data_IF_929946399032
#
_entry.id   IF_929946399032
#
_cell.length_a   1.000
_cell.length_b   1.000
_cell.length_c   1.000
_cell.angle_alpha   90.00
_cell.angle_beta   90.00
_cell.angle_gamma   90.00
#
_symmetry.space_group_name_H-M   'P 1'
#
loop_
_entity.id
_entity.type
_entity.pdbx_description
1 polymer ?
#
# COMPACT_ATOMS: atom_id res chain seq x y z
N UNK A 1 -54.56 -12.82 44.69
CA UNK A 1 -53.45 -11.88 44.28
C UNK A 1 -52.65 -12.36 43.70
N UNK A 2 -52.37 -12.61 42.32
CA UNK A 2 -51.14 -11.85 41.51
C UNK A 2 -49.90 -11.94 42.73
N UNK A 3 -48.51 -12.57 42.00
CA UNK A 3 -48.02 -11.91 40.68
C UNK A 3 -47.49 -13.60 39.97
N UNK A 4 -47.48 -13.60 38.55
CA UNK A 4 -46.35 -13.91 38.02
C UNK A 4 -45.37 -13.38 37.92
N UNK A 5 -44.18 -13.75 37.67
CA UNK A 5 -42.63 -13.16 37.01
C UNK A 5 -42.51 -14.22 35.96
N UNK A 6 -42.63 -13.84 34.62
CA UNK A 6 -41.69 -14.66 33.64
C UNK A 6 -40.09 -14.00 34.06
N UNK A 7 -38.99 -14.25 33.59
CA UNK A 7 -37.79 -14.57 33.32
C UNK A 7 -37.72 -13.28 32.26
N UNK A 8 -37.17 -11.78 32.81
CA UNK A 8 -36.68 -10.76 31.55
C UNK A 8 -35.95 -11.29 30.57
N UNK A 9 -36.48 -11.31 29.13
CA UNK A 9 -35.49 -11.49 28.26
C UNK A 9 -34.11 -10.64 28.02
N UNK A 10 -33.27 -11.11 28.79
CA UNK A 10 -31.94 -9.55 28.06
C UNK A 10 -31.38 -10.26 27.25
N UNK A 11 -32.21 -9.72 25.58
CA UNK A 11 -31.32 -9.28 24.96
C UNK A 11 -30.18 -8.13 24.89
N UNK A 12 -28.87 -8.66 24.65
CA UNK A 12 -28.12 -7.64 25.14
C UNK A 12 -27.11 -7.62 22.93
N UNK A 13 -28.28 -6.60 22.45
CA UNK A 13 -27.78 -6.06 21.18
C UNK A 13 -26.30 -6.13 20.78
N UNK A 14 -25.41 -6.80 21.41
CA UNK A 14 -23.62 -7.09 21.01
C UNK A 14 -23.42 -7.80 19.29
N UNK A 15 -24.50 -8.85 19.00
CA UNK A 15 -24.33 -9.51 17.73
C UNK A 15 -23.99 -8.76 16.27
N UNK A 16 -24.61 -8.03 16.37
CA UNK A 16 -24.67 -6.65 14.82
C UNK A 16 -23.51 -6.28 14.50
N UNK A 17 -22.81 -5.29 15.15
CA UNK A 17 -21.31 -4.38 14.81
C UNK A 17 -20.26 -5.92 14.86
N UNK A 18 -20.42 -7.21 15.94
CA UNK A 18 -19.23 -7.84 15.85
C UNK A 18 -18.97 -8.78 14.84
N UNK A 19 -20.85 -9.26 14.17
CA UNK A 19 -21.10 -9.86 12.81
C UNK A 19 -20.47 -9.01 11.89
N UNK A 20 -20.73 -7.62 11.71
CA UNK A 20 -20.43 -6.47 10.54
C UNK A 20 -18.51 -6.45 10.50
N UNK A 21 -18.28 -6.51 11.51
CA UNK A 21 -16.96 -6.54 12.10
C UNK A 21 -15.92 -7.68 11.59
N UNK A 22 -16.48 -8.97 11.50
CA UNK A 22 -15.97 -10.46 11.19
C UNK A 22 -16.10 -10.10 9.14
N UNK A 23 -17.45 -9.87 9.20
CA UNK A 23 -17.87 -10.30 7.76
C UNK A 23 -16.76 -8.58 6.59
N UNK A 24 -16.09 -8.09 7.23
CA UNK A 24 -15.18 -6.60 6.66
C UNK A 24 -13.47 -7.85 6.66
N UNK A 25 -13.69 -8.39 8.06
CA UNK A 25 -12.34 -9.05 8.16
C UNK A 25 -12.11 -10.57 7.06
N UNK A 26 -13.02 -11.52 6.67
CA UNK A 26 -13.27 -12.25 5.96
C UNK A 26 -13.22 -11.43 4.31
N UNK A 27 -14.16 -10.82 4.41
CA UNK A 27 -14.15 -10.04 2.27
C UNK A 27 -12.60 -9.51 2.35
N UNK A 28 -11.54 -8.50 3.39
CA UNK A 28 -10.37 -8.27 3.03
C UNK A 28 -9.80 -9.72 3.18
N UNK A 29 -9.74 -10.94 3.67
CA UNK A 29 -9.00 -12.01 3.43
C UNK A 29 -9.11 -12.63 1.85
N UNK A 30 -10.03 -12.82 1.87
CA UNK A 30 -10.60 -13.47 0.39
C UNK A 30 -9.69 -12.64 -0.82
N UNK A 31 -10.46 -10.91 -0.18
CA UNK A 31 -9.64 -10.11 -1.74
C UNK A 31 -8.42 -9.74 -1.81
N UNK A 32 -7.23 -10.35 -0.46
CA UNK A 32 -6.24 -10.28 -0.51
C UNK A 32 -5.76 -11.76 -1.22
N UNK A 33 -6.22 -12.60 -1.00
CA UNK A 33 -6.37 -13.97 -1.32
C UNK A 33 -6.19 -14.02 -2.93
N UNK A 34 -7.53 -13.56 -3.72
CA UNK A 34 -7.35 -12.81 -5.03
C UNK A 34 -6.47 -12.09 -5.69
N UNK A 35 -5.63 -11.10 -5.19
CA UNK A 35 -5.23 -10.22 -5.61
C UNK A 35 -3.72 -11.16 -5.74
N UNK A 36 -3.31 -12.30 -4.90
CA UNK A 36 -2.09 -12.98 -4.84
C UNK A 36 -2.06 -13.62 -5.88
N UNK A 37 -3.25 -14.78 -5.61
CA UNK A 37 -3.77 -15.65 -7.30
C UNK A 37 -3.01 -14.97 -8.71
N UNK A 38 -3.80 -13.39 -8.68
CA UNK A 38 -3.77 -12.70 -10.16
C UNK A 38 -2.33 -12.62 -10.42
N UNK A 39 -1.62 -11.53 -9.48
CA UNK A 39 0.07 -11.24 -9.47
C UNK A 39 0.83 -12.64 -10.03
N UNK A 40 0.59 -13.61 -9.07
CA UNK A 40 1.05 -15.31 -9.61
C UNK A 40 0.98 -15.96 -11.00
N UNK A 41 -0.67 -15.78 -11.76
CA UNK A 41 -0.93 -15.85 -12.72
C UNK A 41 -0.25 -15.07 -13.48
N UNK A 42 0.05 -13.51 -12.98
CA UNK A 42 0.52 -12.54 -14.18
C UNK A 42 1.61 -12.53 -14.29
N UNK A 43 2.59 -13.54 -13.01
CA UNK A 43 4.10 -13.98 -13.45
C UNK A 43 4.30 -14.92 -14.26
N UNK A 44 3.77 -15.83 -13.72
CA UNK A 44 3.44 -17.15 -14.76
C UNK A 44 3.41 -17.26 -16.02
N UNK A 45 2.73 -15.99 -16.53
CA UNK A 45 2.49 -15.94 -17.38
C UNK A 45 2.97 -14.89 -18.66
N UNK A 46 3.84 -14.02 -17.67
CA UNK A 46 4.99 -13.07 -18.21
C UNK A 46 5.98 -14.26 -18.51
N UNK A 47 7.01 -14.70 -17.40
CA UNK A 47 7.91 -15.56 -17.18
C UNK A 47 7.92 -17.48 -17.61
N UNK A 48 6.70 -17.14 -18.68
CA UNK A 48 6.69 -18.88 -19.09
C UNK A 48 7.58 -19.41 -19.96
N UNK A 49 9.04 -18.79 -19.76
CA UNK A 49 10.33 -19.48 -20.71
C UNK A 49 11.06 -19.29 -19.78
N UNK A 50 11.01 -18.88 -18.71
CA UNK A 50 11.94 -18.82 -17.25
C UNK A 50 12.24 -20.30 -16.67
N UNK A 51 13.11 -20.26 -15.61
CA UNK A 51 13.29 -21.55 -14.41
C UNK A 51 12.44 -21.95 -13.57
N UNK A 52 11.10 -22.85 -13.42
CA UNK A 52 10.04 -22.59 -13.05
C UNK A 52 10.29 -22.78 -11.04
N UNK A 53 11.76 -22.65 -11.06
CA UNK A 53 11.90 -22.82 -9.53
C UNK A 53 12.36 -21.46 -9.03
N UNK A 54 12.84 -20.78 -10.08
CA UNK A 54 13.27 -19.19 -10.28
C UNK A 54 11.76 -18.49 -10.05
N UNK A 55 10.98 -18.75 -10.66
CA UNK A 55 9.68 -18.37 -11.08
C UNK A 55 8.72 -18.38 -9.95
N UNK A 56 9.05 -19.34 -9.04
CA UNK A 56 7.99 -19.95 -7.97
C UNK A 56 8.95 -18.97 -6.51
N UNK A 57 10.34 -18.82 -6.77
CA UNK A 57 11.34 -17.75 -6.09
C UNK A 57 10.81 -16.59 -5.61
N UNK A 58 10.44 -15.74 -7.09
CA UNK A 58 10.64 -14.73 -7.15
C UNK A 58 8.82 -14.22 -7.06
N UNK A 59 7.72 -15.11 -7.03
CA UNK A 59 6.73 -15.03 -6.74
C UNK A 59 6.15 -15.12 -5.19
N UNK A 60 6.75 -16.49 -4.52
CA UNK A 60 6.75 -16.29 -2.80
C UNK A 60 7.92 -15.21 -1.98
N UNK A 61 8.75 -14.86 -2.47
CA UNK A 61 9.76 -13.80 -1.86
C UNK A 61 9.44 -12.63 -2.00
N UNK A 62 8.82 -11.98 -3.05
CA UNK A 62 8.55 -10.21 -4.15
C UNK A 62 7.55 -10.22 -3.92
N UNK A 63 6.69 -11.47 -4.96
CA UNK A 63 5.40 -11.06 -5.71
C UNK A 63 4.09 -10.87 -4.17
N UNK A 64 4.02 -11.83 -4.24
CA UNK A 64 2.81 -12.38 -2.73
C UNK A 64 3.20 -11.66 -1.83
N UNK A 65 3.00 -10.70 -1.26
CA UNK A 65 4.01 -10.20 -0.15
C UNK A 65 2.98 -9.08 0.29
N UNK A 66 2.84 -8.73 1.54
CA UNK A 66 1.48 -7.72 1.94
C UNK A 66 2.56 -6.28 1.23
N UNK A 67 3.92 -6.30 1.51
CA UNK A 67 4.81 -4.55 0.78
C UNK A 67 4.41 -4.43 -0.66
N UNK A 68 4.09 -5.30 -1.56
CA UNK A 68 3.84 -5.33 -3.07
C UNK A 68 2.13 -5.30 -2.88
N UNK A 69 1.01 -5.88 -2.10
CA UNK A 69 -0.17 -5.26 -1.89
C UNK A 69 -0.02 -3.71 -1.78
N UNK A 70 0.82 -2.87 -0.59
CA UNK A 70 1.02 -1.63 -0.17
C UNK A 70 1.39 -1.06 -1.82
N UNK A 71 2.20 -1.34 -2.26
CA UNK A 71 2.52 -0.45 -3.77
C UNK A 71 1.66 -0.51 -4.91
N UNK A 72 0.80 -1.82 -4.97
CA UNK A 72 -0.10 -1.98 -5.70
C UNK A 72 -1.48 -0.72 -5.67
N UNK A 73 -1.73 -1.06 -4.56
CA UNK A 73 -3.48 -0.20 -3.83
C UNK A 73 -2.61 1.28 -3.56
N UNK A 74 -1.49 1.64 -3.44
CA UNK A 74 -1.16 3.02 -3.43
C UNK A 74 -1.19 3.65 -4.70
N UNK A 75 -0.14 3.27 -5.78
CA UNK A 75 -0.07 3.27 -7.10
C UNK A 75 -1.53 3.64 -7.49
N UNK A 76 -2.43 2.82 -7.83
CA UNK A 76 -3.67 2.73 -7.73
C UNK A 76 -4.77 3.68 -7.37
N UNK A 77 -4.28 4.08 -5.75
CA UNK A 77 -5.47 5.24 -5.44
C UNK A 77 -5.00 6.22 -5.26
N UNK A 78 -3.57 6.74 -6.00
CA UNK A 78 -2.82 7.65 -6.58
C UNK A 78 -3.35 8.52 -7.75
N UNK A 79 -3.44 7.03 -8.60
CA UNK A 79 -4.37 7.53 -10.22
C UNK A 79 -5.68 7.94 -9.73
N UNK A 80 -6.80 7.15 -9.19
CA UNK A 80 -7.77 7.47 -9.23
C UNK A 80 -8.13 8.60 -8.15
N UNK A 81 -7.75 9.22 -7.65
CA UNK A 81 -7.43 10.19 -6.88
C UNK A 81 -7.06 11.66 -7.98
N UNK A 82 -6.89 11.29 -9.45
CA UNK A 82 -6.31 12.22 -10.03
C UNK A 82 -4.60 12.90 -10.02
N UNK A 83 -3.53 12.29 -9.30
CA UNK A 83 -2.95 12.19 -8.84
C UNK A 83 -1.86 12.15 -10.21
N UNK A 84 -1.82 12.13 -11.15
CA UNK A 84 -1.38 12.65 -12.86
C UNK A 84 -1.42 14.37 -12.85
N UNK A 85 -2.39 14.97 -12.13
CA UNK A 85 -2.53 16.51 -12.27
C UNK A 85 -1.60 17.47 -10.88
N UNK A 86 -0.66 17.83 -11.48
CA UNK A 86 0.18 18.55 -10.51
C UNK A 86 -0.14 19.24 -9.02
N UNK A 87 -1.77 19.86 -9.41
CA UNK A 87 -2.18 20.58 -7.84
C UNK A 87 -2.83 19.33 -7.11
N UNK A 88 -3.34 18.45 -7.99
CA UNK A 88 -3.51 16.66 -6.97
C UNK A 88 -2.65 15.85 -5.98
N UNK A 89 -1.18 15.92 -6.85
CA UNK A 89 -0.27 15.15 -6.32
C UNK A 89 0.49 16.17 -5.32
N UNK A 90 0.19 17.46 -5.30
CA UNK A 90 0.86 18.78 -4.40
C UNK A 90 0.18 18.77 -3.28
N UNK A 91 -1.28 18.40 -3.31
CA UNK A 91 -1.85 18.02 -1.93
C UNK A 91 -1.48 16.89 -1.78
N UNK A 92 -1.30 15.96 -2.38
CA UNK A 92 -1.46 14.57 -1.70
C UNK A 92 0.14 14.52 -0.95
N UNK A 93 1.33 14.95 -1.47
CA UNK A 93 2.63 15.40 -0.98
C UNK A 93 2.18 16.19 0.63
N UNK A 94 0.99 17.46 0.50
CA UNK A 94 1.51 17.48 1.33
C UNK A 94 0.78 17.19 2.65
N UNK A 95 -0.42 16.26 2.47
CA UNK A 95 -0.95 15.46 3.50
C UNK A 95 -0.48 14.24 3.88
N UNK A 96 1.05 13.60 3.03
CA UNK A 96 2.26 12.45 3.12
C UNK A 96 2.56 13.43 4.51
N UNK A 97 3.45 14.35 3.93
CA UNK A 97 4.24 15.38 5.05
C UNK A 97 3.75 15.51 6.47
N UNK A 98 2.27 15.54 6.42
CA UNK A 98 1.79 16.00 7.86
C UNK A 98 1.60 14.68 8.53
N UNK A 99 1.25 13.75 7.87
CA UNK A 99 0.98 12.26 8.55
C UNK A 99 3.12 11.61 9.19
N UNK A 100 3.63 11.80 8.33
CA UNK A 100 4.94 12.10 8.56
C UNK A 100 5.71 12.83 9.82
N UNK A 101 5.03 14.22 10.27
CA UNK A 101 5.27 14.89 11.39
C UNK A 101 4.27 14.21 12.45
N UNK A 102 3.41 13.53 12.24
CA UNK A 102 2.20 13.14 13.72
C UNK A 102 3.32 11.92 13.66
N UNK A 103 4.21 10.92 13.12
CA UNK A 103 4.30 10.20 13.25
C UNK A 103 5.80 10.44 13.60
N UNK A 104 6.24 11.79 13.11
CA UNK A 104 7.62 11.48 14.16
C UNK A 104 7.55 12.71 15.47
N UNK A 105 6.46 12.95 16.04
CA UNK A 105 6.38 13.64 16.99
C UNK A 105 5.48 12.19 18.08
N UNK A 106 5.11 10.97 17.40
CA UNK A 106 4.08 10.10 18.76
C UNK A 106 5.91 9.64 19.04
N UNK A 107 6.90 8.66 17.98
CA UNK A 107 7.87 8.74 18.08
C UNK A 107 8.79 9.47 19.26
N UNK A 108 8.63 11.00 19.17
CA UNK A 108 9.45 12.19 20.31
C UNK A 108 8.83 12.03 21.90
N UNK A 109 7.49 11.50 21.70
CA UNK A 109 6.68 11.27 23.01
C UNK A 109 7.14 10.03 23.67
N UNK A 110 7.27 9.33 22.96
CA UNK A 110 7.82 7.63 23.39
C UNK A 110 9.17 8.06 24.14
N UNK A 111 10.12 9.35 23.10
CA UNK A 111 11.13 8.92 23.88
C UNK A 111 11.22 10.28 25.39
N UNK A 112 10.20 10.33 25.65
CA UNK A 112 10.67 11.21 27.17
C UNK A 112 10.72 10.26 27.84
N UNK A 113 10.15 8.98 28.22
CA UNK A 113 10.49 7.70 28.96
C UNK A 113 11.91 7.01 28.70
N UNK A 114 13.42 8.11 29.13
CA UNK A 114 14.38 7.72 29.33
C UNK A 114 15.61 6.65 28.97
N UNK A 115 14.76 5.73 27.85
CA UNK A 115 15.50 4.34 27.78
C UNK A 115 15.78 4.94 25.94
N UNK A 116 17.20 4.58 25.91
CA UNK A 116 17.73 4.78 25.04
C UNK A 116 17.34 4.11 23.70
N UNK A 117 16.97 4.61 22.46
CA UNK A 117 16.33 4.07 21.40
C UNK A 117 17.32 3.11 20.74
N UNK A 118 16.29 2.01 20.62
CA UNK A 118 17.29 0.56 19.69
C UNK A 118 17.69 0.49 18.57
N UNK A 119 18.62 0.10 18.26
CA UNK A 119 18.65 -0.20 16.84
C UNK A 119 17.57 0.05 15.59
N UNK A 120 16.18 -0.31 16.05
CA UNK A 120 15.21 -0.60 14.95
C UNK A 120 14.49 0.81 14.82
N UNK A 121 14.23 1.22 16.18
CA UNK A 121 13.90 2.83 16.64
C UNK A 121 14.45 3.86 15.40
N UNK A 122 15.97 4.03 16.00
CA UNK A 122 17.11 4.68 14.87
C UNK A 122 16.53 4.65 13.83
N UNK A 123 16.59 3.54 13.48
CA UNK A 123 16.29 3.09 11.69
C UNK A 123 14.90 3.65 11.25
N UNK A 124 13.93 3.45 11.76
CA UNK A 124 12.47 3.77 11.48
C UNK A 124 12.61 5.87 11.81
N UNK A 125 13.48 6.05 12.97
CA UNK A 125 13.48 7.43 12.63
C UNK A 125 14.37 8.19 11.59
N UNK A 126 15.50 7.33 11.48
CA UNK A 126 16.10 7.91 10.20
C UNK A 126 15.13 7.79 8.65
N UNK A 127 14.50 6.61 8.29
CA UNK A 127 13.54 6.56 7.36
C UNK A 127 11.94 7.76 7.34
N UNK A 128 11.81 7.82 8.55
CA UNK A 128 10.27 8.92 8.53
C UNK A 128 11.28 10.27 8.34
N UNK A 129 12.49 10.77 9.02
CA UNK A 129 12.61 12.17 8.78
C UNK A 129 13.58 11.91 6.83
N UNK A 130 13.77 11.35 6.51
CA UNK A 130 14.18 11.01 4.65
C UNK A 130 13.04 11.03 3.77
N UNK A 131 11.57 10.54 4.55
CA UNK A 131 10.03 10.52 4.05
C UNK A 131 9.57 11.65 4.08
N UNK A 132 10.39 13.13 3.71
CA UNK A 132 9.85 14.32 3.98
C UNK A 132 9.60 14.31 2.60
N UNK A 133 9.15 15.33 1.66
CA UNK A 133 9.26 16.18 0.62
C UNK A 133 9.42 17.70 1.07
N UNK A 134 10.79 17.92 1.03
CA UNK A 134 10.99 19.66 0.63
C UNK A 134 10.32 20.12 -0.40
N UNK A 135 10.44 21.89 -0.69
CA UNK A 135 10.29 22.67 -1.74
C UNK A 135 10.69 21.74 -2.85
N UNK A 136 12.38 21.68 -3.27
CA UNK A 136 12.75 21.32 -3.98
C UNK A 136 12.39 19.83 -4.64
N UNK A 137 11.77 18.96 -3.46
CA UNK A 137 11.65 17.53 -4.18
C UNK A 137 10.32 17.89 -4.45
N UNK A 138 9.48 18.04 -4.09
CA UNK A 138 8.18 18.54 -4.56
C UNK A 138 8.18 18.99 -5.57
N UNK A 139 9.00 20.38 -5.65
CA UNK A 139 8.88 20.48 -7.11
C UNK A 139 9.08 19.98 -8.52
N UNK A 140 10.15 19.19 -7.88
CA UNK A 140 11.20 18.04 -9.05
C UNK A 140 9.97 16.98 -8.89
N UNK A 141 8.88 16.51 -8.19
CA UNK A 141 7.78 15.45 -8.37
C UNK A 141 6.70 16.24 -9.18
N UNK A 142 6.57 17.43 -8.90
CA UNK A 142 5.31 17.65 -9.86
C UNK A 142 5.66 18.02 -11.39
N UNK A 143 6.94 18.62 -11.80
CA UNK A 143 7.27 19.08 -12.84
C UNK A 143 7.79 17.61 -14.15
N UNK A 144 7.69 16.26 -12.84
CA UNK A 144 7.79 15.12 -13.90
C UNK A 144 6.57 14.74 -14.36
N UNK A 145 5.19 15.13 -14.02
CA UNK A 145 4.14 15.30 -14.80
C UNK A 145 3.45 15.61 -15.64
N UNK A 146 3.42 14.67 -16.87
CA UNK A 146 3.50 15.39 -17.99
C UNK A 146 2.29 13.60 -19.07
N UNK A 147 1.61 14.48 -20.22
CA UNK A 147 0.97 13.87 -20.88
C UNK A 147 -0.49 12.77 -19.95
N UNK A 148 -0.74 13.04 -18.94
CA UNK A 148 -1.92 12.69 -18.25
C UNK A 148 -1.40 11.12 -17.37
N UNK A 149 -0.14 10.96 -17.33
CA UNK A 149 0.45 9.79 -16.39
C UNK A 149 0.82 9.75 -15.16
N UNK A 150 0.89 9.15 -14.05
CA UNK A 150 1.35 9.20 -13.03
C UNK A 150 2.77 8.83 -13.10
N UNK A 151 3.56 9.39 -12.66
CA UNK A 151 5.31 9.11 -12.51
C UNK A 151 6.12 9.49 -11.81
N UNK A 152 6.37 8.28 -11.17
CA UNK A 152 7.22 8.76 -9.86
C UNK A 152 8.59 8.34 -9.98
N UNK A 153 9.51 8.86 -9.27
CA UNK A 153 11.02 8.51 -9.34
C UNK A 153 10.94 7.00 -7.83
N UNK A 154 12.07 6.75 -8.35
CA UNK A 154 12.10 5.50 -7.21
C UNK A 154 12.31 6.56 -6.03
N UNK A 155 12.54 7.31 -5.39
CA UNK A 155 13.01 8.16 -4.67
C UNK A 155 11.94 9.00 -4.05
N UNK A 156 11.05 8.94 -4.99
CA UNK A 156 9.62 9.51 -4.24
C UNK A 156 8.85 8.28 -4.00
N UNK A 157 8.83 7.24 -4.54
CA UNK A 157 8.73 5.60 -4.37
C UNK A 157 8.78 5.34 -2.81
N UNK A 158 10.23 5.26 -2.60
CA UNK A 158 11.19 5.17 -1.00
C UNK A 158 10.46 6.11 0.04
N UNK A 159 10.03 7.35 -0.69
CA UNK A 159 9.30 8.13 0.21
C UNK A 159 8.14 8.21 0.84
N UNK A 160 6.96 7.32 -0.35
CA UNK A 160 5.86 7.76 0.04
C UNK A 160 5.69 6.32 0.92
N UNK A 161 6.09 5.43 0.50
CA UNK A 161 6.49 3.81 1.25
C UNK A 161 7.20 3.70 2.51
N UNK A 162 8.17 4.52 2.92
CA UNK A 162 8.90 5.24 4.11
C UNK A 162 7.97 4.30 5.52
N UNK A 163 6.72 5.01 5.22
CA UNK A 163 5.61 4.58 6.38
C UNK A 163 5.95 2.96 6.68
N UNK A 164 5.68 2.38 5.56
CA UNK A 164 5.30 0.55 5.22
C UNK A 164 6.01 -0.25 5.63
N UNK A 165 7.54 0.24 4.37
CA UNK A 165 8.40 -0.56 4.17
C UNK A 165 9.85 -0.13 4.15
N UNK A 166 10.96 -1.15 4.48
CA UNK A 166 12.40 -0.30 4.53
C UNK A 166 12.51 0.06 2.62
N UNK A 167 13.33 1.06 2.25
CA UNK A 167 13.85 1.30 0.97
C UNK A 167 14.42 0.18 -0.04
N UNK A 168 15.19 -0.74 0.68
CA UNK A 168 15.28 -1.92 0.09
C UNK A 168 14.36 -2.90 -0.15
N UNK A 169 13.30 -2.93 0.52
CA UNK A 169 12.36 -3.89 0.14
C UNK A 169 11.29 -3.24 -0.89
N UNK A 170 11.41 -1.93 -1.05
CA UNK A 170 10.61 -0.70 -1.81
C UNK A 170 11.44 -1.44 -3.23
N UNK A 171 12.67 -1.49 -3.64
CA UNK A 171 13.09 -1.70 -4.70
C UNK A 171 13.43 -2.84 -5.31
N UNK A 172 13.29 -4.21 -4.29
CA UNK A 172 13.02 -5.36 -4.85
C UNK A 172 11.77 -5.37 -5.17
N UNK A 173 10.56 -4.71 -4.61
CA UNK A 173 9.51 -5.30 -4.65
C UNK A 173 9.02 -4.32 -6.42
N UNK A 174 9.27 -3.02 -6.50
CA UNK A 174 9.09 -2.62 -7.89
C UNK A 174 10.22 -3.33 -8.85
N UNK A 175 11.15 -3.67 -8.59
CA UNK A 175 11.46 -4.64 -9.73
C UNK A 175 11.01 -5.65 -9.97
N UNK A 176 10.51 -6.42 -9.06
CA UNK A 176 10.02 -7.39 -9.36
C UNK A 176 8.36 -7.25 -10.00
N UNK A 177 7.95 -6.30 -9.79
CA UNK A 177 6.71 -5.95 -10.59
C UNK A 177 6.91 -5.37 -12.18
N UNK A 178 8.25 -4.86 -12.23
CA UNK A 178 8.23 -4.31 -13.52
C UNK A 178 8.89 -5.65 -14.02
N UNK A 179 9.48 -6.58 -13.82
CA UNK A 179 10.13 -7.62 -14.53
C UNK A 179 8.89 -8.75 -15.24
N UNK A 180 7.52 -8.69 -14.38
CA UNK A 180 6.25 -9.48 -14.62
C UNK A 180 5.43 -8.75 -15.57
N UNK A 181 5.98 -7.08 -15.70
CA UNK A 181 5.26 -6.40 -16.70
C UNK A 181 4.16 -6.02 -16.09
N UNK A 182 3.90 -5.74 -14.67
CA UNK A 182 3.00 -4.95 -14.09
C UNK A 182 3.09 -3.29 -14.10
N UNK A 183 4.54 -3.20 -13.82
CA UNK A 183 5.07 -1.52 -13.84
C UNK A 183 6.02 -1.46 -14.92
N UNK A 184 5.61 -0.18 -15.73
CA UNK A 184 6.56 0.36 -16.40
C UNK A 184 7.81 1.17 -16.10
N UNK A 185 9.06 0.83 -16.45
CA UNK A 185 10.12 2.08 -15.97
C UNK A 185 11.04 2.41 -16.63
N UNK A 186 11.49 3.34 -16.52
CA UNK A 186 12.21 4.26 -17.69
C UNK A 186 13.74 4.72 -16.68
N UNK A 187 15.04 4.73 -16.92
CA UNK A 187 16.27 4.84 -16.80
C UNK A 187 16.58 5.83 -16.83
N UNK A 188 16.77 7.16 -16.59
CA UNK A 188 17.18 8.49 -16.96
C UNK A 188 18.27 8.95 -16.26
N UNK A 189 19.76 9.53 -16.58
CA UNK A 189 20.79 10.13 -16.22
C UNK A 189 20.65 10.86 -14.78
N UNK A 190 20.64 9.60 -13.24
CA UNK A 190 20.24 10.06 -12.21
C UNK A 190 18.85 9.64 -11.18
N UNK A 191 18.59 9.13 -12.32
CA UNK A 191 16.86 8.96 -11.77
C UNK A 191 16.38 7.88 -12.56
N UNK A 192 15.32 7.14 -11.96
CA UNK A 192 14.52 5.97 -12.34
C UNK A 192 13.58 6.31 -12.11
N UNK A 193 12.53 6.34 -13.18
CA UNK A 193 11.06 6.50 -13.51
C UNK A 193 10.38 5.12 -13.61
N UNK A 194 8.63 5.10 -12.81
CA UNK A 194 7.89 4.00 -12.75
C UNK A 194 6.46 4.62 -13.29
N UNK A 195 5.65 3.80 -14.02
CA UNK A 195 4.45 4.14 -13.40
C UNK A 195 3.68 2.73 -13.32
N UNK A 196 2.15 2.71 -13.47
CA UNK A 196 1.53 1.35 -13.53
C UNK A 196 1.08 1.27 -14.67
N UNK A 197 1.22 0.15 -14.96
CA UNK A 197 0.60 -0.51 -16.20
C UNK A 197 -1.11 -0.53 -16.15
N UNK A 198 -1.89 -0.93 -17.34
CA UNK A 198 -3.08 -1.44 -17.09
C UNK A 198 -3.73 -2.64 -16.42
N UNK A 199 -2.63 -3.26 -16.72
CA UNK A 199 -2.76 -4.95 -15.62
C UNK A 199 -2.93 -4.80 -14.61
N UNK A 200 -1.70 -4.06 -14.01
CA UNK A 200 -1.48 -3.86 -12.29
C UNK A 200 -2.96 -3.08 -11.91
N UNK A 201 -3.60 -1.95 -12.68
CA UNK A 201 -4.91 -1.30 -12.63
C UNK A 201 -5.96 -2.89 -12.06
N UNK A 202 -6.14 -3.65 -13.11
CA UNK A 202 -6.66 -4.08 -13.15
C UNK A 202 -6.78 -5.54 -12.60
N UNK A 203 -5.72 -6.07 -11.84
CA UNK A 203 -5.85 -6.52 -10.23
C UNK A 203 -5.97 -5.91 -9.25
N UNK A 204 -5.67 -4.73 -8.85
CA UNK A 204 -6.19 -4.13 -7.77
C UNK A 204 -7.84 -3.93 -7.59
N UNK A 205 -8.38 -3.56 -8.92
CA UNK A 205 -9.78 -3.23 -9.27
C UNK A 205 -10.54 -5.00 -9.33
N UNK A 206 -9.91 -5.64 -9.58
CA UNK A 206 -10.53 -7.22 -9.58
C UNK A 206 -10.56 -7.22 -7.53
N UNK A 207 -9.25 -6.93 -6.78
CA UNK A 207 -9.25 -7.20 -5.39
C UNK A 207 -10.68 -6.21 -5.00
N UNK A 208 -10.34 -5.34 -5.06
CA UNK A 208 -11.28 -4.59 -4.87
C UNK A 208 -13.15 -5.01 -4.82
N UNK A 209 -13.10 -5.30 -6.29
CA UNK A 209 -14.85 -6.01 -6.80
C UNK A 209 -14.76 -7.43 -5.51
N UNK A 210 -13.77 -8.21 -5.05
CA UNK A 210 -13.87 -9.46 -4.13
C UNK A 210 -14.04 -9.00 -3.17
N UNK A 211 -13.68 -8.01 -2.37
CA UNK A 211 -13.61 -7.28 -1.45
C UNK A 211 -15.44 -6.84 -1.04
N UNK A 212 -15.98 -6.17 -2.14
CA UNK A 212 -17.30 -5.38 -1.98
C UNK A 212 -17.78 -6.29 -1.97
N UNK A 213 -18.08 -7.49 -3.06
CA UNK A 213 -18.65 -8.62 -3.24
C UNK A 213 -18.96 -9.78 -1.52
N UNK A 214 -17.65 -9.74 -1.18
CA UNK A 214 -17.22 -10.08 0.21
C UNK A 214 -18.35 -9.72 1.56
N UNK A 215 -18.63 -8.02 1.35
CA UNK A 215 -19.53 -7.56 2.26
C UNK A 215 -20.89 -7.77 1.87
N UNK A 216 -21.60 -8.21 0.81
CA UNK A 216 -22.76 -8.21 0.10
C UNK A 216 -23.21 -6.87 0.37
N UNK A 217 -24.99 -7.13 -0.14
CA UNK A 217 -25.63 -6.00 -0.27
C UNK A 217 -26.07 -6.03 0.98
N UNK A 218 -25.78 -5.23 2.19
CA UNK A 218 -26.71 -4.40 3.37
C UNK A 218 -27.36 -3.66 3.28
#
# INVERSE_FOLDING_TARGET
MKTGGAPQDRGTGGSGNDGRLLSVLLARWQARAAFHEALEDAARNALAGDDPDEVSGLIEQQLTTEQTEYIAEFLFALRRAGCAEPPKLGAYIDRHNAMVETLLEALAAERRGEAPLGAGQKRRLWRLRSARFNDRIRASALERLGDGRLLLSLKDLERFMAPHMDPTLCRDRLDALVQVGLLGDEARPNIRLFWPLDRLEAIVAGQLSVFLEGLGDE
#
